data_IF_728020471579
#
_entry.id   IF_728020471579
#
_cell.length_a   1.000
_cell.length_b   1.000
_cell.length_c   1.000
_cell.angle_alpha   90.00
_cell.angle_beta   90.00
_cell.angle_gamma   90.00
#
_symmetry.space_group_name_H-M   'P 1'
#
loop_
_entity.id
_entity.type
_entity.pdbx_description
1 polymer ?
#
# COMPACT_ATOMS: atom_id res chain seq x y z
N UNK A 1 -27.33 33.40 9.17
CA UNK A 1 -27.39 31.76 9.67
C UNK A 1 -27.02 30.93 8.85
N UNK A 2 -26.38 29.48 9.44
CA UNK A 2 -25.13 28.93 9.38
C UNK A 2 -25.14 28.14 7.77
N UNK A 3 -24.59 27.95 7.11
CA UNK A 3 -24.53 27.16 5.49
C UNK A 3 -24.77 26.58 6.39
N UNK A 4 -25.49 24.80 7.06
CA UNK A 4 -25.26 23.52 7.10
C UNK A 4 -24.45 22.96 6.24
N UNK A 5 -23.06 22.69 6.39
CA UNK A 5 -22.20 21.92 6.04
C UNK A 5 -22.51 20.46 6.69
N UNK A 6 -23.87 20.13 5.68
CA UNK A 6 -24.01 18.86 5.58
C UNK A 6 -22.78 17.72 5.20
N UNK A 7 -22.44 17.13 6.20
CA UNK A 7 -21.15 16.16 6.92
C UNK A 7 -21.11 15.03 5.45
N UNK A 8 -20.71 15.16 4.55
CA UNK A 8 -20.99 14.20 3.52
C UNK A 8 -20.63 12.76 4.35
N UNK A 9 -21.02 12.34 4.84
CA UNK A 9 -21.07 10.81 4.90
C UNK A 9 -20.25 10.31 3.28
N UNK A 10 -19.83 10.40 2.49
CA UNK A 10 -19.37 9.69 1.40
C UNK A 10 -19.53 8.39 1.95
N UNK A 11 -20.44 7.66 1.37
CA UNK A 11 -20.77 6.21 1.66
C UNK A 11 -19.48 5.53 2.17
N UNK A 12 -19.58 4.84 3.30
CA UNK A 12 -18.14 3.76 3.62
C UNK A 12 -19.14 2.47 2.81
N UNK A 13 -18.90 2.18 1.79
CA UNK A 13 -18.69 0.94 0.97
C UNK A 13 -18.41 0.13 2.70
N UNK A 14 -19.09 -1.24 2.42
CA UNK A 14 -19.45 -2.08 3.22
C UNK A 14 -18.34 -2.87 3.33
N UNK A 15 -17.01 -2.21 3.24
CA UNK A 15 -15.72 -3.06 2.94
C UNK A 15 -15.49 -4.25 4.67
N UNK A 16 -15.43 -4.97 3.88
CA UNK A 16 -15.04 -5.90 4.79
C UNK A 16 -13.72 -5.45 6.17
N UNK A 17 -13.07 -4.22 5.59
CA UNK A 17 -12.15 -3.83 6.27
C UNK A 17 -12.07 -2.37 6.40
N UNK A 18 -11.49 -2.04 7.68
CA UNK A 18 -12.20 -0.93 7.80
C UNK A 18 -10.52 -0.10 6.97
N UNK A 19 -10.79 1.80 6.46
CA UNK A 19 -9.88 2.23 5.94
C UNK A 19 -8.51 2.36 5.93
N UNK A 20 -8.21 1.91 7.53
CA UNK A 20 -6.91 1.90 7.58
C UNK A 20 -6.30 0.43 6.86
N UNK A 21 -7.11 -0.07 7.86
CA UNK A 21 -6.75 -1.76 6.91
C UNK A 21 -6.11 -1.71 5.83
N UNK A 22 -7.67 -1.43 4.79
CA UNK A 22 -7.52 -1.20 3.27
C UNK A 22 -6.15 -0.58 2.68
N UNK A 23 -5.91 0.85 3.60
CA UNK A 23 -4.68 1.21 3.05
C UNK A 23 -3.47 0.74 2.85
N UNK A 24 -3.44 -0.13 4.03
CA UNK A 24 -1.97 -0.79 4.16
C UNK A 24 -2.08 -2.16 3.15
N UNK A 25 -3.06 -2.83 2.98
CA UNK A 25 -3.43 -3.99 2.00
C UNK A 25 -3.58 -3.51 0.28
N UNK A 26 -3.22 -2.00 0.18
CA UNK A 26 -3.57 -1.48 -1.00
C UNK A 26 -2.41 -0.96 -1.22
N UNK A 27 -1.46 -0.42 -0.46
CA UNK A 27 -0.27 0.36 -0.30
C UNK A 27 1.38 -1.23 -0.90
N UNK A 28 1.00 -1.93 -0.29
CA UNK A 28 1.71 -3.39 -0.02
C UNK A 28 1.35 -3.93 -1.26
N UNK A 29 0.25 -4.27 -1.67
CA UNK A 29 0.16 -4.45 -3.24
C UNK A 29 0.87 -3.82 -4.27
N UNK A 30 0.56 -2.49 -4.25
CA UNK A 30 0.84 -1.66 -4.80
C UNK A 30 2.91 -1.66 -5.05
N UNK A 31 3.47 -2.11 -4.02
CA UNK A 31 4.54 -2.33 -3.45
C UNK A 31 5.27 -3.68 -4.22
N UNK A 32 4.16 -4.52 -4.06
CA UNK A 32 4.68 -6.01 -4.41
C UNK A 32 4.78 -5.74 -6.48
N UNK A 33 3.55 -5.10 -6.99
CA UNK A 33 3.56 -4.75 -8.29
C UNK A 33 4.59 -4.32 -8.91
N UNK A 34 4.71 -3.12 -8.16
CA UNK A 34 6.16 -2.09 -8.64
C UNK A 34 7.21 -3.31 -8.44
N UNK A 35 7.80 -3.89 -7.59
CA UNK A 35 8.97 -4.89 -7.12
C UNK A 35 8.71 -6.07 -8.74
N UNK A 36 7.88 -6.44 -9.36
CA UNK A 36 7.61 -7.15 -10.08
C UNK A 36 8.20 -6.68 -11.50
N UNK A 37 7.56 -5.55 -11.96
CA UNK A 37 7.72 -4.41 -12.88
C UNK A 37 9.61 -4.30 -12.58
N UNK A 38 9.80 -3.34 -11.93
CA UNK A 38 11.69 -3.54 -11.64
C UNK A 38 12.24 -4.43 -12.29
N UNK A 39 11.50 -5.65 -11.57
CA UNK A 39 12.83 -6.70 -12.33
C UNK A 39 13.00 -7.20 -13.64
N UNK A 40 11.87 -6.96 -14.22
CA UNK A 40 11.38 -6.95 -15.50
C UNK A 40 12.16 -5.65 -16.21
N UNK A 41 12.29 -4.95 -15.95
CA UNK A 41 12.80 -4.03 -16.47
C UNK A 41 14.01 -3.78 -16.08
N UNK A 42 14.75 -4.19 -15.05
CA UNK A 42 16.30 -4.70 -14.66
C UNK A 42 16.41 -5.29 -15.90
N UNK A 43 16.57 -6.38 -16.51
CA UNK A 43 16.80 -7.20 -17.65
C UNK A 43 17.61 -6.38 -19.01
N UNK A 44 17.37 -4.75 -18.68
CA UNK A 44 18.13 -4.60 -19.42
C UNK A 44 18.48 -3.34 -19.65
N UNK A 45 18.68 -3.18 -18.30
CA UNK A 45 18.96 -1.56 -17.25
C UNK A 45 20.41 -1.78 -16.92
N UNK A 46 21.54 -1.46 -17.95
CA UNK A 46 22.71 -1.32 -18.02
C UNK A 46 23.39 0.08 -16.40
N UNK A 47 22.78 0.35 -15.99
CA UNK A 47 22.65 1.12 -14.76
C UNK A 47 22.54 1.18 -13.72
N UNK A 48 21.89 -0.43 -13.64
CA UNK A 48 21.05 -1.02 -12.18
C UNK A 48 20.18 -0.23 -11.42
N UNK A 49 19.51 1.02 -12.29
CA UNK A 49 18.53 1.77 -10.94
C UNK A 49 17.23 0.89 -10.75
N UNK A 50 17.01 0.11 -11.76
CA UNK A 50 15.57 -0.56 -11.65
C UNK A 50 15.67 -1.65 -10.42
N UNK A 51 17.16 -2.23 -10.56
CA UNK A 51 17.40 -3.13 -9.32
C UNK A 51 17.40 -2.50 -8.17
N UNK A 52 18.06 -1.04 -8.06
CA UNK A 52 18.13 -0.17 -6.97
C UNK A 52 16.78 0.03 -6.35
N UNK A 53 15.87 0.61 -7.36
CA UNK A 53 14.41 0.74 -6.78
C UNK A 53 13.69 -0.59 -6.65
N UNK A 54 13.89 -2.05 -7.07
CA UNK A 54 13.56 -3.02 -6.51
C UNK A 54 13.67 -3.23 -5.37
N UNK A 55 14.82 -3.43 -4.73
CA UNK A 55 15.28 -3.31 -3.07
C UNK A 55 14.94 -2.35 -2.07
N UNK A 56 14.77 -1.43 -2.77
CA UNK A 56 14.02 -0.26 -2.47
C UNK A 56 12.36 -0.10 -1.62
N UNK A 57 11.52 -0.62 -2.97
CA UNK A 57 10.59 -1.16 -2.69
C UNK A 57 10.03 -2.76 -1.99
N UNK A 58 11.24 -3.47 -2.07
CA UNK A 58 11.12 -4.71 -0.64
C UNK A 58 11.01 -3.69 0.72
N UNK A 59 11.72 -3.30 0.97
CA UNK A 59 12.32 -2.64 2.18
C UNK A 59 10.66 -2.10 2.63
N UNK A 60 9.92 -1.06 1.74
CA UNK A 60 8.74 -1.13 1.77
C UNK A 60 7.83 -1.82 2.09
N UNK A 61 7.56 -2.97 1.32
CA UNK A 61 7.07 -4.01 1.35
C UNK A 61 6.82 -4.84 2.58
N UNK A 62 7.87 -4.81 3.29
CA UNK A 62 8.31 -5.69 4.49
C UNK A 62 7.80 -4.61 5.62
N UNK A 63 8.08 -3.27 5.58
CA UNK A 63 7.60 -2.71 6.78
C UNK A 63 5.90 -2.51 6.72
N UNK A 64 5.06 -2.65 5.46
CA UNK A 64 3.85 -2.69 5.70
C UNK A 64 3.55 -3.65 5.86
N UNK A 65 3.93 -5.28 5.38
CA UNK A 65 3.58 -6.34 6.05
C UNK A 65 3.53 -6.52 7.61
N UNK A 66 4.68 -5.88 7.85
CA UNK A 66 5.10 -6.34 9.41
C UNK A 66 3.40 -5.22 10.02
N UNK A 67 3.61 -3.89 9.26
CA UNK A 67 2.36 -2.99 10.07
C UNK A 67 0.88 -3.69 9.84
N UNK A 68 0.57 -4.07 8.65
CA UNK A 68 -0.78 -5.32 8.49
C UNK A 68 -0.95 -6.52 9.10
N UNK A 69 0.52 -6.96 9.75
CA UNK A 69 0.69 -8.53 10.62
C UNK A 69 0.29 -7.77 12.03
N UNK A 70 0.28 -6.61 12.43
CA UNK A 70 0.47 -6.35 13.62
C UNK A 70 -1.27 -6.10 13.65
N UNK A 71 -1.17 -5.22 12.80
CA UNK A 71 -2.86 -4.79 12.77
C UNK A 71 -3.67 -5.80 13.22
N UNK A 72 -3.71 -6.46 12.28
CA UNK A 72 -4.33 -8.26 12.42
C UNK A 72 -4.23 -8.97 13.53
N UNK A 73 -2.98 -8.97 13.83
CA UNK A 73 -3.08 -9.91 15.39
C UNK A 73 -3.47 -9.13 16.49
N UNK A 74 -3.33 -7.54 16.32
CA UNK A 74 -4.16 -7.06 17.64
C UNK A 74 -5.86 -6.82 17.39
N UNK A 75 -6.60 -7.50 16.51
CA UNK A 75 -7.80 -7.15 16.17
C UNK A 75 -8.01 -8.64 16.83
N UNK A 76 -7.91 -9.15 17.90
CA UNK A 76 -8.48 -10.17 18.63
C UNK A 76 -9.25 -9.40 19.78
#
# INVERSE_FOLDING_TARGET
MQEDQGSGTSGATDSPVDDATYNLLQALTSKLEAIEAYQMYAEDDDEGIFEELAQDERRHAERLYDALRRRLGSAQ
#
